data_IF_785080018408
#
_entry.id   IF_785080018408
#
_cell.length_a   1.000
_cell.length_b   1.000
_cell.length_c   1.000
_cell.angle_alpha   90.00
_cell.angle_beta   90.00
_cell.angle_gamma   90.00
#
_symmetry.space_group_name_H-M   'P 1'
#
loop_
_entity.id
_entity.type
_entity.pdbx_description
1 polymer ?
#
# COMPACT_ATOMS: atom_id res chain seq x y z
N UNK A 1 -22.55 -0.47 30.92
CA UNK A 1 -22.67 -1.34 29.37
C UNK A 1 -21.45 -0.78 28.99
N UNK A 2 -20.18 -0.66 28.87
CA UNK A 2 -18.79 0.34 28.46
C UNK A 2 -17.87 -0.75 28.61
N UNK A 3 -17.82 -1.07 27.31
CA UNK A 3 -16.40 -2.30 26.78
C UNK A 3 -16.14 -2.83 25.48
N UNK A 4 -17.49 -2.77 24.65
CA UNK A 4 -17.25 -2.85 23.34
C UNK A 4 -16.50 -1.83 22.03
N UNK A 5 -16.86 -0.98 22.45
CA UNK A 5 -16.48 0.24 21.64
C UNK A 5 -15.33 0.74 20.88
N UNK A 6 -13.89 0.20 21.89
CA UNK A 6 -12.55 0.84 22.12
C UNK A 6 -12.26 -0.42 20.54
N UNK A 7 -12.35 -1.60 20.88
CA UNK A 7 -12.28 -2.82 19.55
C UNK A 7 -12.66 -2.51 18.50
N UNK A 8 -13.82 -2.10 18.17
CA UNK A 8 -14.12 -1.45 17.04
C UNK A 8 -13.76 -0.75 16.45
N UNK A 9 -13.28 0.56 16.83
CA UNK A 9 -12.13 1.84 16.55
C UNK A 9 -10.66 1.27 16.08
N UNK A 10 -10.56 0.26 16.85
CA UNK A 10 -9.26 -0.11 16.38
C UNK A 10 -9.54 -0.88 15.00
N UNK A 11 -10.17 -1.62 15.09
CA UNK A 11 -10.24 -2.67 13.92
C UNK A 11 -11.04 -2.06 12.49
N UNK A 12 -11.73 -0.81 12.44
CA UNK A 12 -12.16 -0.32 11.92
C UNK A 12 -10.76 0.70 11.14
N UNK A 13 -9.74 1.24 12.09
CA UNK A 13 -8.80 1.93 11.81
C UNK A 13 -7.60 0.76 10.70
N UNK A 14 -7.70 -0.14 11.62
CA UNK A 14 -6.52 -1.40 10.75
C UNK A 14 -7.64 -1.38 9.32
N UNK A 15 -8.54 -1.90 8.98
CA UNK A 15 -9.21 -1.84 7.66
C UNK A 15 -9.13 -0.83 7.00
N UNK A 16 -8.81 0.51 7.45
CA UNK A 16 -8.58 2.02 6.73
C UNK A 16 -7.23 2.09 6.32
N UNK A 17 -5.97 1.41 7.49
CA UNK A 17 -4.84 1.57 6.42
C UNK A 17 -4.48 0.60 5.82
N UNK A 18 -5.34 -0.84 6.14
CA UNK A 18 -5.40 -1.87 4.84
C UNK A 18 -5.74 -1.28 3.48
N UNK A 19 -6.84 -0.39 3.22
CA UNK A 19 -7.28 -0.25 2.45
C UNK A 19 -6.76 0.74 1.54
N UNK A 20 -5.93 2.06 2.18
CA UNK A 20 -4.90 3.14 2.10
C UNK A 20 -3.49 2.09 1.47
N UNK A 21 -3.34 1.39 2.14
CA UNK A 21 -1.77 0.68 1.61
C UNK A 21 -2.12 -0.49 0.15
N UNK A 22 -3.35 -0.58 0.30
CA UNK A 22 -3.85 -1.50 -1.10
C UNK A 22 -3.80 -0.21 -1.88
N UNK A 23 -4.01 0.74 -2.22
CA UNK A 23 -4.56 2.15 -3.12
C UNK A 23 -3.19 2.76 -3.32
N UNK A 24 -2.16 2.46 -2.55
CA UNK A 24 -0.57 3.16 -2.95
C UNK A 24 0.27 1.82 -3.56
N UNK A 25 -0.56 0.79 -3.10
CA UNK A 25 0.12 -0.65 -4.20
C UNK A 25 -0.20 -0.54 -5.56
N UNK A 26 -1.61 -0.72 -5.82
CA UNK A 26 -2.11 -0.39 -6.94
C UNK A 26 -1.43 0.93 -7.99
N UNK A 27 -1.91 2.27 -6.94
CA UNK A 27 -0.74 3.46 -7.65
C UNK A 27 0.25 3.48 -8.26
N UNK A 28 1.23 2.55 -7.16
CA UNK A 28 2.62 2.17 -7.42
C UNK A 28 3.00 1.35 -8.62
N UNK A 29 2.44 0.51 -9.08
CA UNK A 29 1.85 -0.65 -9.85
C UNK A 29 1.77 0.32 -11.14
N UNK A 30 0.72 1.32 -11.12
CA UNK A 30 0.85 1.89 -12.63
C UNK A 30 1.57 2.73 -12.76
N UNK A 31 2.07 3.14 -11.79
CA UNK A 31 3.27 4.16 -12.24
C UNK A 31 4.90 3.29 -12.77
N UNK A 32 4.89 2.01 -12.04
CA UNK A 32 5.74 1.28 -12.58
C UNK A 32 5.41 0.80 -14.60
N UNK A 33 3.79 0.57 -14.69
CA UNK A 33 4.33 0.36 -16.12
C UNK A 33 3.70 1.13 -16.53
N UNK A 34 3.41 2.61 -15.97
CA UNK A 34 4.31 4.17 -17.22
C UNK A 34 5.37 4.22 -17.61
N UNK A 35 5.87 3.70 -16.24
CA UNK A 35 7.63 4.37 -16.54
C UNK A 35 8.01 3.05 -17.62
N UNK A 36 7.50 2.15 -18.00
CA UNK A 36 7.88 0.48 -18.52
C UNK A 36 7.44 1.29 -19.51
N UNK A 37 6.49 1.86 -20.14
CA UNK A 37 6.05 2.11 -21.51
C UNK A 37 6.44 3.49 -21.89
N UNK A 38 7.17 3.85 -21.09
CA UNK A 38 7.85 5.39 -21.81
C UNK A 38 9.28 4.68 -22.39
N UNK A 39 10.07 3.73 -21.49
CA UNK A 39 11.26 3.36 -21.86
C UNK A 39 11.75 3.69 -21.00
N UNK A 40 11.67 4.09 -19.57
CA UNK A 40 12.92 4.93 -18.96
C UNK A 40 13.15 3.33 -18.08
N UNK A 41 14.41 3.56 -17.60
CA UNK A 41 15.14 2.61 -16.77
C UNK A 41 14.74 2.55 -15.62
N UNK A 42 13.82 1.51 -15.16
CA UNK A 42 13.12 0.90 -13.85
C UNK A 42 14.30 0.63 -13.21
N UNK A 43 15.08 0.00 -12.76
CA UNK A 43 16.14 -0.81 -12.53
C UNK A 43 16.40 0.05 -11.51
N UNK A 44 16.64 1.40 -11.41
CA UNK A 44 16.90 2.65 -10.28
C UNK A 44 16.16 3.13 -9.75
N UNK A 45 14.62 2.92 -10.20
CA UNK A 45 13.74 3.89 -9.53
C UNK A 45 12.98 3.89 -8.79
N UNK A 46 12.98 4.11 -7.56
CA UNK A 46 12.42 4.18 -6.44
C UNK A 46 10.94 3.36 -6.12
N UNK A 47 10.78 3.44 -7.40
CA UNK A 47 9.09 2.56 -6.99
C UNK A 47 8.94 1.16 -7.15
N UNK A 48 10.31 0.67 -7.33
CA UNK A 48 10.58 -0.64 -7.08
C UNK A 48 10.68 -1.29 -5.34
N UNK A 49 11.38 -0.10 -4.53
CA UNK A 49 11.59 0.04 -3.45
C UNK A 49 10.36 -0.09 -2.61
N UNK A 50 9.55 0.92 -3.12
CA UNK A 50 8.04 0.91 -2.60
C UNK A 50 7.29 0.45 -2.60
N UNK A 51 7.00 -0.62 -3.89
CA UNK A 51 6.25 -2.28 -4.42
C UNK A 51 6.49 -2.94 -3.24
N UNK A 52 8.16 -3.00 -3.16
CA UNK A 52 7.98 -4.15 -1.48
C UNK A 52 7.91 -4.10 -1.06
N UNK A 53 8.35 -2.37 -0.05
CA UNK A 53 8.20 -2.25 1.11
C UNK A 53 6.23 -2.08 1.38
N UNK A 54 5.20 -1.99 0.74
CA UNK A 54 4.02 -1.91 0.87
C UNK A 54 3.45 -3.22 0.76
N UNK A 55 3.66 -4.11 -0.34
CA UNK A 55 4.35 -5.97 -0.61
C UNK A 55 3.81 -6.25 1.25
N UNK A 56 5.02 -5.68 1.75
CA UNK A 56 5.96 -6.13 3.00
C UNK A 56 4.61 -5.83 3.86
N UNK A 57 4.42 -4.32 4.16
CA UNK A 57 3.78 -3.93 5.07
C UNK A 57 1.89 -4.98 4.88
N UNK A 58 1.65 -5.03 3.82
CA UNK A 58 0.37 -5.79 3.68
C UNK A 58 0.27 -7.34 4.29
N UNK A 59 1.05 -7.93 3.88
CA UNK A 59 1.92 -9.10 4.39
C UNK A 59 1.80 -9.25 5.64
N UNK A 60 1.91 -8.21 6.60
CA UNK A 60 1.79 -7.92 8.09
C UNK A 60 0.67 -8.17 8.88
#
# INVERSE_FOLDING_TARGET
KNGKDSTTNGRMHYLEVKRLLLLNYCQAIVFYLLLKSEGHPIRDHPVLARLVEIKSLLDK
#
